data_IF_112455473658
#
_entry.id   IF_112455473658
#
_cell.length_a   1.000
_cell.length_b   1.000
_cell.length_c   1.000
_cell.angle_alpha   90.00
_cell.angle_beta   90.00
_cell.angle_gamma   90.00
#
_symmetry.space_group_name_H-M   'P 1'
#
loop_
_entity.id
_entity.type
_entity.pdbx_description
1 polymer ?
#
# COMPACT_ATOMS: atom_id res chain seq x y z
N UNK A 1 6.37 -5.69 -7.84
CA UNK A 1 5.67 -5.76 -8.88
C UNK A 1 5.94 -5.55 -10.38
N UNK A 2 6.94 -4.93 -10.28
CA UNK A 2 7.40 -4.18 -11.69
C UNK A 2 7.57 -4.92 -12.37
N UNK A 3 8.28 -5.83 -12.65
CA UNK A 3 8.06 -6.91 -13.74
C UNK A 3 6.78 -7.41 -14.50
N UNK A 4 5.62 -7.47 -13.82
CA UNK A 4 4.05 -7.61 -14.23
C UNK A 4 3.51 -6.73 -15.06
N UNK A 5 3.96 -5.30 -14.65
CA UNK A 5 3.53 -4.29 -14.74
C UNK A 5 3.15 -3.71 -16.35
N UNK A 6 4.02 -4.36 -17.16
CA UNK A 6 3.62 -4.20 -18.53
C UNK A 6 2.55 -5.23 -18.74
N UNK A 7 2.44 -6.21 -18.35
CA UNK A 7 1.77 -7.38 -19.02
C UNK A 7 0.03 -7.04 -18.33
N UNK A 8 0.35 -6.34 -17.24
CA UNK A 8 -1.15 -6.02 -16.44
C UNK A 8 -1.86 -4.69 -17.88
N UNK A 9 -1.21 -3.74 -17.39
CA UNK A 9 -1.10 -2.64 -19.26
C UNK A 9 -1.78 -3.14 -19.88
N UNK A 10 -1.26 -3.69 -20.59
CA UNK A 10 -1.24 -4.58 -22.47
C UNK A 10 -2.60 -5.31 -21.88
N UNK A 11 -2.73 -6.56 -20.67
CA UNK A 11 -4.41 -6.78 -20.33
C UNK A 11 -5.55 -5.79 -20.20
N UNK A 12 -5.03 -4.85 -19.65
CA UNK A 12 -6.29 -3.63 -19.48
C UNK A 12 -6.62 -3.41 -20.71
N UNK A 13 -5.34 -2.95 -21.70
CA UNK A 13 -6.07 -2.06 -23.08
C UNK A 13 -7.02 -3.31 -23.76
N UNK A 14 -6.44 -4.40 -23.68
CA UNK A 14 -7.45 -6.13 -24.68
C UNK A 14 -8.58 -5.18 -23.70
N UNK A 15 -8.99 -5.49 -22.32
CA UNK A 15 -9.86 -5.91 -21.88
C UNK A 15 -10.98 -4.47 -22.05
N UNK A 16 -10.43 -3.07 -22.62
CA UNK A 16 -11.02 -1.55 -22.43
C UNK A 16 -11.80 -2.01 -23.91
N UNK A 17 -11.11 -2.78 -24.73
CA UNK A 17 -12.03 -2.78 -26.05
C UNK A 17 -13.14 -3.73 -25.82
N UNK A 18 -14.08 -3.96 -24.37
CA UNK A 18 -15.05 -4.66 -24.29
C UNK A 18 -15.90 -3.31 -22.82
N UNK A 19 -17.12 -3.50 -23.24
CA UNK A 19 -17.76 -2.27 -22.76
C UNK A 19 -18.28 -2.54 -21.09
N UNK A 20 -16.79 -3.31 -20.95
CA UNK A 20 -17.51 -3.60 -19.33
C UNK A 20 -16.49 -3.54 -17.59
N UNK A 21 -15.45 -2.84 -18.56
CA UNK A 21 -14.84 -2.35 -17.17
C UNK A 21 -14.78 -1.46 -16.80
N UNK A 22 -15.22 -1.20 -15.18
CA UNK A 22 -15.97 -0.30 -14.50
C UNK A 22 -14.91 0.14 -13.24
N UNK A 23 -14.09 -0.67 -12.65
CA UNK A 23 -13.09 -0.42 -11.77
C UNK A 23 -12.06 -1.72 -11.72
N UNK A 24 -10.79 -1.53 -10.68
CA UNK A 24 -9.75 -2.64 -10.53
C UNK A 24 -9.66 -1.91 -9.19
N UNK A 25 -9.38 -3.39 -8.43
CA UNK A 25 -9.23 -4.09 -6.96
C UNK A 25 -7.82 -4.52 -7.26
N UNK A 26 -7.22 -3.97 -6.30
CA UNK A 26 -5.78 -4.73 -5.71
C UNK A 26 -5.75 -4.76 -4.34
N UNK A 27 -5.25 -5.82 -4.26
CA UNK A 27 -4.52 -5.75 -2.97
C UNK A 27 -3.39 -4.49 -2.71
N UNK A 28 -2.85 -4.36 -0.92
CA UNK A 28 -2.24 -3.17 -0.87
C UNK A 28 -0.51 -3.02 -1.37
N UNK A 29 -0.40 -4.31 -2.15
CA UNK A 29 1.33 -4.79 -2.14
C UNK A 29 0.85 -4.53 -4.12
N UNK A 30 0.18 -4.51 -4.28
CA UNK A 30 -0.32 -3.86 -5.86
C UNK A 30 0.10 -2.38 -6.01
N UNK A 31 0.60 -1.38 -5.24
CA UNK A 31 0.24 -0.31 -5.30
C UNK A 31 0.83 0.29 -6.49
N UNK A 32 1.61 -0.24 -7.29
CA UNK A 32 2.35 -0.23 -8.52
C UNK A 32 1.16 0.04 -10.00
N UNK A 33 -0.26 -1.17 -9.63
CA UNK A 33 -1.03 -1.02 -10.38
C UNK A 33 -1.80 0.18 -10.42
N UNK A 34 -2.05 0.52 -9.41
CA UNK A 34 -2.98 1.95 -9.21
C UNK A 34 -2.63 2.83 -10.01
N UNK A 35 -1.47 3.48 -10.25
CA UNK A 35 -1.01 4.32 -11.50
C UNK A 35 -1.42 3.74 -12.83
N UNK A 36 -0.94 2.52 -13.50
CA UNK A 36 -1.63 2.20 -14.81
C UNK A 36 -2.91 2.43 -14.73
N UNK A 37 -3.67 2.17 -13.26
CA UNK A 37 -5.09 2.63 -13.60
C UNK A 37 -5.69 3.61 -13.97
N UNK A 38 -4.86 4.91 -13.05
CA UNK A 38 -5.47 6.32 -13.72
C UNK A 38 -4.88 6.61 -15.10
N UNK A 39 -3.57 6.25 -15.50
CA UNK A 39 -3.52 6.20 -16.61
C UNK A 39 -4.53 5.62 -18.21
N UNK A 40 -4.92 4.81 -17.58
CA UNK A 40 -6.71 4.46 -18.43
C UNK A 40 -7.69 4.68 -18.06
N UNK A 41 -7.95 5.93 -17.48
CA UNK A 41 -8.82 6.31 -16.93
C UNK A 41 -10.38 5.04 -16.27
N UNK A 42 -9.09 4.23 -15.48
CA UNK A 42 -9.74 3.16 -14.54
C UNK A 42 -9.98 3.48 -13.08
N UNK A 43 -11.18 3.32 -12.36
CA UNK A 43 -11.59 3.90 -11.10
C UNK A 43 -10.51 2.68 -10.22
N UNK A 44 -9.27 3.11 -9.36
CA UNK A 44 -8.90 2.09 -8.81
C UNK A 44 -9.13 1.97 -7.64
N UNK A 45 -8.81 0.89 -6.68
CA UNK A 45 -9.49 0.50 -5.47
C UNK A 45 -8.50 -0.52 -4.73
N UNK A 46 -8.12 -0.19 -3.29
CA UNK A 46 -7.36 -0.97 -2.96
C UNK A 46 -8.23 -1.82 -1.65
N UNK A 47 -8.21 -3.53 -1.58
CA UNK A 47 -8.30 -4.21 -1.27
C UNK A 47 -7.92 -4.61 -0.17
N UNK A 48 -8.07 -3.96 0.94
CA UNK A 48 -6.91 -3.72 2.08
C UNK A 48 -7.20 -5.85 2.74
N UNK A 49 -6.59 -6.46 2.92
CA UNK A 49 -6.64 -7.36 3.72
C UNK A 49 -6.57 -7.70 4.73
N UNK A 50 -5.99 -6.53 5.66
CA UNK A 50 -5.46 -6.59 7.35
C UNK A 50 -6.74 -5.69 8.16
N UNK A 51 -6.15 -5.64 9.08
CA UNK A 51 -7.27 -4.78 10.27
C UNK A 51 -6.66 -3.43 10.09
N UNK A 52 -7.93 -2.34 10.19
CA UNK A 52 -7.82 -0.87 10.54
C UNK A 52 -5.88 -0.27 11.33
N UNK A 53 -5.97 -1.19 12.51
CA UNK A 53 -5.05 -0.95 12.73
C UNK A 53 -3.45 -0.95 12.78
N UNK A 54 -3.40 -2.58 11.31
CA UNK A 54 -2.10 -2.31 10.04
C UNK A 54 -2.14 -0.93 9.11
N UNK A 55 -3.40 -0.93 8.78
CA UNK A 55 -3.75 0.45 7.42
C UNK A 55 -3.13 1.33 8.08
N UNK A 56 -3.43 2.24 9.20
CA UNK A 56 -3.39 3.68 9.86
C UNK A 56 -1.96 3.74 10.03
N UNK A 57 -0.97 2.67 10.53
CA UNK A 57 -0.06 3.37 10.45
C UNK A 57 0.85 3.39 9.48
N UNK A 58 0.33 2.69 8.33
CA UNK A 58 0.91 2.52 6.98
C UNK A 58 0.75 4.09 6.06
N UNK A 59 -1.05 4.62 6.37
CA UNK A 59 -0.94 6.19 5.90
C UNK A 59 -0.11 6.82 6.68
N UNK A 60 -0.07 7.11 7.96
CA UNK A 60 0.61 8.15 8.62
C UNK A 60 2.06 7.98 8.73
N UNK A 61 2.58 6.77 8.30
CA UNK A 61 4.05 7.39 8.01
C UNK A 61 4.44 8.39 7.06
N UNK A 62 4.82 9.11 7.26
CA UNK A 62 5.66 9.82 5.94
C UNK A 62 6.70 9.46 5.73
N UNK A 63 6.33 9.20 4.23
CA UNK A 63 7.48 8.44 3.30
C UNK A 63 9.01 9.14 3.70
N UNK A 64 9.38 7.97 3.88
CA UNK A 64 11.04 8.13 4.61
C UNK A 64 11.98 8.36 3.58
N UNK A 65 11.46 9.69 2.81
CA UNK A 65 12.31 9.87 1.89
C UNK A 65 13.87 10.38 1.69
N UNK A 66 15.01 9.97 2.16
CA UNK A 66 16.10 11.01 2.45
C UNK A 66 16.94 10.08 3.42
N UNK A 67 16.63 9.17 4.69
CA UNK A 67 17.45 8.81 5.62
C UNK A 67 17.76 7.11 5.23
N UNK A 68 19.61 7.17 5.35
CA UNK A 68 20.40 6.15 5.07
C UNK A 68 19.74 5.14 5.87
N UNK A 69 19.97 3.96 5.22
CA UNK A 69 19.73 2.23 6.14
C UNK A 69 20.20 2.08 7.32
N UNK A 70 19.96 2.90 8.10
CA UNK A 70 20.85 2.81 9.24
C UNK A 70 19.99 2.24 10.60
N UNK A 71 20.33 0.93 10.95
CA UNK A 71 19.24 0.60 12.01
C UNK A 71 18.40 1.57 12.96
N UNK A 72 16.91 1.10 11.83
CA UNK A 72 15.88 2.02 12.28
C UNK A 72 15.51 1.51 13.73
N UNK A 73 15.42 2.19 14.73
CA UNK A 73 15.36 1.93 16.30
C UNK A 73 14.24 2.09 16.60
N UNK A 74 13.69 0.56 17.10
CA UNK A 74 12.47 0.43 18.02
C UNK A 74 11.89 1.33 18.78
N UNK A 75 11.11 1.98 18.56
CA UNK A 75 11.01 3.03 19.79
C UNK A 75 10.61 1.98 20.71
N UNK A 76 11.28 2.78 22.06
CA UNK A 76 11.02 2.25 23.76
C UNK A 76 9.51 2.46 23.79
N UNK A 77 8.77 3.20 23.66
CA UNK A 77 7.44 3.75 23.79
C UNK A 77 6.68 3.35 23.04
N UNK A 78 5.70 2.87 23.26
CA UNK A 78 4.16 2.35 22.78
C UNK A 78 4.21 3.49 21.61
N UNK A 79 3.53 3.04 20.69
CA UNK A 79 2.87 3.87 19.51
C UNK A 79 1.29 3.38 19.49
N UNK A 80 0.54 4.68 19.88
CA UNK A 80 -0.98 4.70 20.45
C UNK A 80 -1.38 5.00 18.95
N UNK A 81 -2.53 4.20 18.61
CA UNK A 81 -3.43 4.87 17.56
C UNK A 81 -4.49 5.14 18.09
N UNK A 82 -5.57 6.61 18.07
CA UNK A 82 -6.70 6.87 18.51
C UNK A 82 -7.43 5.65 18.46
N UNK A 83 -8.48 5.33 19.64
CA UNK A 83 -9.25 4.16 19.75
C UNK A 83 -8.57 2.41 19.45
N UNK A 84 -7.20 2.55 19.73
CA UNK A 84 -6.47 1.04 19.17
C UNK A 84 -5.74 0.91 20.54
N UNK A 85 -5.23 -0.04 20.80
CA UNK A 85 -4.25 -0.58 21.90
C UNK A 85 -3.25 -0.32 21.28
N UNK A 86 -2.21 0.45 22.66
CA UNK A 86 -0.60 0.83 21.99
C UNK A 86 0.19 -0.42 21.60
N UNK A 87 0.63 0.16 20.83
CA UNK A 87 1.73 -1.44 20.18
C UNK A 87 3.07 -0.85 20.46
N UNK A 88 3.92 -2.12 21.34
CA UNK A 88 5.40 -1.89 21.90
C UNK A 88 5.83 -2.00 20.50
N UNK A 89 7.11 -1.37 20.61
CA UNK A 89 8.02 -1.52 19.47
C UNK A 89 8.34 -2.92 18.80
N UNK A 90 8.36 -3.65 19.74
CA UNK A 90 8.68 -5.42 19.35
C UNK A 90 7.72 -6.07 18.74
N UNK A 91 6.16 -5.14 18.45
CA UNK A 91 4.69 -5.82 18.31
C UNK A 91 4.43 -4.94 16.56
N UNK A 92 5.79 -4.17 16.33
CA UNK A 92 5.64 -2.97 14.75
C UNK A 92 5.93 -3.84 14.05
N UNK A 93 5.48 -4.11 13.07
CA UNK A 93 5.70 -4.82 11.83
C UNK A 93 7.26 -3.99 10.94
N UNK A 94 8.16 -4.47 10.78
CA UNK A 94 9.38 -4.40 10.28
C UNK A 94 9.24 -2.96 9.27
N UNK A 95 7.97 -3.00 8.37
CA UNK A 95 8.07 -1.82 7.00
C UNK A 95 7.66 -0.61 7.78
N UNK A 96 7.02 -0.83 9.16
CA UNK A 96 6.58 0.43 9.66
C UNK A 96 7.69 1.07 10.68
N UNK A 97 8.90 0.46 10.85
CA UNK A 97 9.80 1.12 11.79
C UNK A 97 10.71 1.75 10.75
N UNK A 98 10.80 2.74 11.54
CA UNK A 98 11.30 4.52 10.65
C UNK A 98 12.92 3.47 10.85
#
# INVERSE_FOLDING_TARGET
MIRSLPYIDDSLKSLLNTPTVVAIIVDFLGANTLQVAVELDIPPYVFYTCGKFHLTPGLKSPQSRGDPPGKTQRPARAFGLPSCIPLIGQDLLDPFLN
#
